data_IF_900754302232
#
_entry.id   IF_900754302232
#
_cell.length_a   1.000
_cell.length_b   1.000
_cell.length_c   1.000
_cell.angle_alpha   90.00
_cell.angle_beta   90.00
_cell.angle_gamma   90.00
#
_symmetry.space_group_name_H-M   'P 1'
#
loop_
_entity.id
_entity.type
_entity.pdbx_description
1 polymer ?
#
# COMPACT_ATOMS: atom_id res chain seq x y z
N UNK A 1 19.02 19.53 14.96
CA UNK A 1 18.23 18.57 13.70
C UNK A 1 18.81 18.88 12.61
N UNK A 2 19.44 18.15 12.09
CA UNK A 2 20.43 18.63 10.96
C UNK A 2 19.14 18.46 9.44
N UNK A 3 18.77 19.54 8.90
CA UNK A 3 17.94 19.56 7.70
C UNK A 3 18.87 19.08 6.72
N UNK A 4 18.90 17.70 5.73
CA UNK A 4 19.28 17.12 5.07
C UNK A 4 18.38 17.89 3.74
N UNK A 5 19.53 18.65 3.00
CA UNK A 5 19.24 19.20 1.40
C UNK A 5 18.21 18.31 0.88
N UNK A 6 17.26 18.31 0.36
CA UNK A 6 16.41 18.06 -0.70
C UNK A 6 16.80 17.73 -2.01
N UNK A 7 17.95 18.40 -2.26
CA UNK A 7 19.07 17.95 -3.74
C UNK A 7 19.81 16.91 -3.18
N UNK A 8 20.16 16.27 -1.94
CA UNK A 8 20.93 15.14 -1.61
C UNK A 8 19.54 13.67 -1.47
N UNK A 9 18.52 13.66 -1.94
CA UNK A 9 17.82 12.91 -1.72
C UNK A 9 17.93 12.53 -3.33
N UNK A 10 18.57 11.57 -3.56
CA UNK A 10 18.76 10.47 -4.24
C UNK A 10 17.90 9.57 -4.69
N UNK A 11 16.88 9.06 -5.65
CA UNK A 11 15.54 8.72 -5.24
C UNK A 11 16.33 7.09 -5.28
N UNK A 12 16.82 6.85 -4.63
CA UNK A 12 17.40 5.29 -4.12
C UNK A 12 16.26 3.83 -3.92
N UNK A 13 14.97 4.47 -4.93
CA UNK A 13 13.78 3.70 -5.16
C UNK A 13 13.84 3.05 -6.72
N UNK A 14 15.49 3.03 -6.84
CA UNK A 14 15.80 2.02 -8.18
C UNK A 14 16.79 0.87 -7.81
N UNK A 15 16.94 1.07 -6.20
CA UNK A 15 17.92 -0.07 -5.85
C UNK A 15 17.09 -1.38 -5.53
N UNK A 16 17.20 -2.59 -5.92
CA UNK A 16 16.72 -4.36 -5.64
C UNK A 16 17.00 -4.53 -4.73
N UNK A 17 15.84 -4.47 -3.58
CA UNK A 17 16.11 -5.17 -3.13
C UNK A 17 15.78 -6.41 -2.84
N UNK A 18 16.76 -7.23 -1.89
CA UNK A 18 16.63 -8.68 -1.51
C UNK A 18 15.47 -9.04 -1.70
N UNK A 19 14.67 -10.32 -1.50
CA UNK A 19 13.61 -11.28 -1.70
C UNK A 19 12.87 -10.84 -0.16
N UNK A 20 13.32 -10.80 0.67
CA UNK A 20 13.29 -10.53 1.97
C UNK A 20 12.86 -9.00 2.42
N UNK A 21 13.19 -7.54 1.80
CA UNK A 21 13.34 -6.31 2.06
C UNK A 21 12.77 -5.70 1.32
N UNK A 22 11.28 -6.86 0.74
CA UNK A 22 10.66 -6.14 -0.26
C UNK A 22 9.30 -6.09 0.72
N UNK A 23 8.82 -5.11 1.86
CA UNK A 23 8.05 -4.15 1.99
C UNK A 23 7.01 -3.95 1.60
N UNK A 24 5.64 -3.74 1.55
CA UNK A 24 4.71 -3.34 1.16
C UNK A 24 4.83 -1.90 0.41
N UNK A 25 5.70 -1.36 1.05
CA UNK A 25 5.78 0.14 0.15
C UNK A 25 6.85 0.08 -0.69
N UNK A 26 7.81 -0.48 -0.50
CA UNK A 26 8.85 -1.05 -2.03
C UNK A 26 8.13 -1.44 -3.42
N UNK A 27 6.99 -2.22 -2.90
CA UNK A 27 5.95 -2.77 -3.71
C UNK A 27 4.92 -1.78 -4.28
N UNK A 28 4.82 -0.55 -3.32
CA UNK A 28 4.00 0.35 -3.98
C UNK A 28 5.19 1.43 -4.82
N UNK A 29 6.28 1.62 -4.57
CA UNK A 29 7.17 2.79 -5.31
C UNK A 29 7.28 2.04 -6.12
N UNK A 30 7.61 0.62 -6.15
CA UNK A 30 7.78 -0.02 -7.63
C UNK A 30 6.78 -0.38 -8.44
N UNK A 31 5.44 0.10 -8.06
CA UNK A 31 3.98 -0.14 -8.98
C UNK A 31 3.93 -1.76 -9.10
N UNK A 32 4.33 -2.49 -8.07
CA UNK A 32 4.33 -4.07 -7.96
C UNK A 32 3.67 -4.27 -7.08
N UNK A 33 3.14 -3.38 -6.18
CA UNK A 33 1.55 -3.45 -5.19
C UNK A 33 0.24 -4.52 -5.37
N UNK A 34 0.16 -5.95 -4.89
CA UNK A 34 -0.43 -6.13 -5.40
C UNK A 34 -2.03 -6.11 -4.79
N UNK A 35 -2.95 -5.89 -5.80
CA UNK A 35 -4.38 -5.35 -5.60
C UNK A 35 -4.93 -7.19 -5.67
N UNK A 36 -6.30 -7.07 -5.41
CA UNK A 36 -7.20 -7.98 -5.83
C UNK A 36 -7.35 -8.56 -6.88
N UNK A 37 -7.41 -7.20 -8.21
CA UNK A 37 -7.35 -7.83 -9.84
C UNK A 37 -6.63 -8.08 -10.16
N UNK A 38 -5.13 -7.79 -9.20
CA UNK A 38 -3.91 -8.65 -10.12
C UNK A 38 -3.90 -9.42 -9.62
N UNK A 39 -4.05 -10.10 -8.47
CA UNK A 39 -4.31 -11.44 -7.97
C UNK A 39 -5.05 -12.52 -8.72
N UNK A 40 -6.17 -12.02 -8.80
CA UNK A 40 -7.16 -13.15 -9.96
C UNK A 40 -6.60 -13.29 -11.00
N UNK A 41 -6.11 -12.22 -12.00
CA UNK A 41 -5.20 -12.86 -12.94
C UNK A 41 -3.90 -14.04 -12.75
N UNK A 42 -3.10 -13.93 -11.63
CA UNK A 42 -2.52 -14.50 -11.22
C UNK A 42 -2.70 -16.63 -11.21
N UNK A 43 -4.41 -16.63 -10.58
CA UNK A 43 -5.12 -17.70 -10.09
C UNK A 43 -6.03 -18.19 -10.89
N UNK A 44 -5.73 -17.75 -12.15
CA UNK A 44 -6.80 -18.20 -13.03
C UNK A 44 -8.22 -18.01 -12.87
N UNK A 45 -9.14 -17.02 -12.30
CA UNK A 45 -9.82 -16.98 -11.98
C UNK A 45 -10.41 -17.15 -10.32
N UNK A 46 -9.96 -18.25 -9.65
CA UNK A 46 -10.50 -18.36 -8.54
C UNK A 46 -10.29 -17.48 -7.03
N UNK A 47 -9.94 -16.58 -7.72
CA UNK A 47 -9.93 -15.80 -6.74
C UNK A 47 -10.12 -14.04 -7.14
N UNK A 48 -11.66 -13.43 -6.49
CA UNK A 48 -12.34 -12.60 -7.01
C UNK A 48 -11.56 -11.16 -7.18
N UNK A 49 -11.65 -10.24 -7.97
CA UNK A 49 -11.29 -8.99 -7.99
C UNK A 49 -11.73 -7.89 -7.00
N UNK A 50 -12.91 -8.42 -6.48
CA UNK A 50 -13.82 -7.82 -5.24
C UNK A 50 -13.12 -7.15 -4.36
N UNK A 51 -13.23 -6.18 -3.29
CA UNK A 51 -12.89 -6.38 -1.92
C UNK A 51 -13.30 -7.29 -1.20
N UNK A 52 -13.18 -8.31 -0.26
CA UNK A 52 -13.10 -9.06 0.39
C UNK A 52 -13.95 -8.61 1.72
N UNK A 53 -14.12 -7.48 1.86
CA UNK A 53 -15.34 -6.83 2.86
C UNK A 53 -16.25 -5.95 2.25
N UNK A 54 -16.34 -5.69 0.68
CA UNK A 54 -17.28 -5.37 0.26
C UNK A 54 -17.27 -5.96 -1.46
N UNK A 55 -18.18 -6.95 -1.48
CA UNK A 55 -18.58 -7.71 -2.82
C UNK A 55 -18.67 -6.90 -3.82
N UNK A 56 -19.31 -5.39 -3.57
CA UNK A 56 -19.74 -4.71 -4.82
C UNK A 56 -18.86 -4.11 -5.02
N UNK A 57 -17.36 -3.93 -4.86
CA UNK A 57 -16.49 -2.77 -5.62
C UNK A 57 -15.15 -3.40 -5.93
N UNK A 58 -14.55 -3.27 -7.01
CA UNK A 58 -13.33 -3.96 -7.42
C UNK A 58 -11.89 -3.31 -6.61
N UNK A 59 -11.36 -3.92 -5.97
CA UNK A 59 -10.21 -3.67 -5.21
C UNK A 59 -9.23 -3.15 -5.78
N UNK A 60 -9.04 -1.70 -6.21
CA UNK A 60 -7.66 -0.97 -6.73
C UNK A 60 -6.70 -0.73 -5.49
N UNK A 61 -5.90 0.27 -6.00
CA UNK A 61 -5.04 0.42 -5.26
C UNK A 61 -5.69 1.55 -4.37
N UNK A 62 -6.51 2.32 -4.88
CA UNK A 62 -7.15 3.01 -4.12
C UNK A 62 -8.50 2.94 -3.72
N UNK A 63 -8.93 2.18 -3.90
CA UNK A 63 -9.73 1.28 -2.28
C UNK A 63 -9.49 0.05 -1.50
N UNK A 64 -8.23 0.12 -1.88
CA UNK A 64 -7.24 -0.77 -0.74
C UNK A 64 -6.88 0.13 0.08
N UNK A 65 -6.34 1.20 -0.05
CA UNK A 65 -5.77 2.27 0.98
C UNK A 65 -6.56 3.43 1.65
N UNK A 66 -7.40 4.13 0.85
CA UNK A 66 -8.20 5.38 1.54
C UNK A 66 -9.83 4.72 1.41
N UNK A 67 -10.59 4.27 -0.16
CA UNK A 67 -12.03 3.92 0.15
C UNK A 67 -12.32 3.08 0.89
N UNK A 68 -11.75 1.92 1.10
CA UNK A 68 -12.41 1.00 1.73
C UNK A 68 -12.96 1.08 3.20
N UNK A 69 -13.80 1.74 3.89
CA UNK A 69 -14.10 2.41 5.24
C UNK A 69 -13.36 1.41 6.10
N UNK A 70 -13.62 -0.01 6.20
CA UNK A 70 -12.96 -1.03 7.22
C UNK A 70 -11.51 -0.98 6.76
N UNK A 71 -10.51 -1.17 5.82
CA UNK A 71 -9.17 -1.07 5.67
C UNK A 71 -9.04 0.19 6.40
N UNK A 72 -9.46 1.15 5.86
CA UNK A 72 -9.24 2.88 6.44
C UNK A 72 -9.19 2.80 8.06
N UNK A 73 -9.99 1.82 8.32
CA UNK A 73 -10.23 2.14 10.08
C UNK A 73 -8.64 1.59 10.84
N UNK A 74 -8.22 0.14 9.93
CA UNK A 74 -7.00 -0.85 10.43
C UNK A 74 -5.48 0.44 10.08
N UNK A 75 -5.69 0.96 9.01
CA UNK A 75 -4.51 2.05 8.29
C UNK A 75 -5.02 3.36 9.49
N UNK A 76 -5.80 3.87 9.79
CA UNK A 76 -5.93 4.89 10.95
C UNK A 76 -5.41 4.44 12.64
N UNK A 77 -5.65 3.39 13.13
CA UNK A 77 -4.69 2.06 14.09
C UNK A 77 -3.47 2.27 13.57
N UNK A 78 -3.59 2.05 12.50
CA UNK A 78 -1.87 1.66 12.38
C UNK A 78 -1.29 2.84 13.03
N UNK A 79 -1.82 4.04 11.76
CA UNK A 79 -1.11 5.75 11.74
C UNK A 79 -1.46 6.17 13.17
N UNK A 80 -2.26 5.89 13.91
CA UNK A 80 -2.09 6.46 15.79
C UNK A 80 -1.00 5.94 15.93
N UNK A 81 -0.77 4.42 16.25
CA UNK A 81 0.77 3.89 17.01
C UNK A 81 1.71 4.23 16.40
N UNK A 82 1.91 4.34 14.87
CA UNK A 82 3.57 4.19 14.59
C UNK A 82 3.73 6.10 14.27
N UNK A 83 2.84 6.67 14.19
CA UNK A 83 2.79 8.21 13.47
C UNK A 83 1.77 9.05 14.58
N UNK A 84 1.40 9.33 15.83
CA UNK A 84 0.40 9.45 16.51
C UNK A 84 0.44 11.18 16.43
N UNK A 85 1.28 11.81 15.73
CA UNK A 85 1.47 13.41 15.56
C UNK A 85 0.71 13.33 13.71
N UNK A 86 0.03 12.36 12.90
CA UNK A 86 -0.97 12.66 12.24
C UNK A 86 -2.30 12.40 12.37
N UNK A 87 -2.88 13.93 12.00
CA UNK A 87 -4.59 13.60 12.26
C UNK A 87 -4.92 13.32 11.14
N UNK A 88 -5.97 12.68 11.03
CA UNK A 88 -6.78 11.89 10.03
C UNK A 88 -8.25 12.72 9.92
N UNK A 89 -8.58 13.26 9.44
CA UNK A 89 -10.18 14.02 9.56
C UNK A 89 -10.73 13.24 8.31
#
# INVERSE_FOLDING_TARGET
MSQIPISKWSPSWKMAASPEGRSLWYHLFHRKLYSQPLLSRFDNGLTSSQCKFYSANTEDLQHLFVRCPRKWRVWIDAFSIFSPHLTFT
#
